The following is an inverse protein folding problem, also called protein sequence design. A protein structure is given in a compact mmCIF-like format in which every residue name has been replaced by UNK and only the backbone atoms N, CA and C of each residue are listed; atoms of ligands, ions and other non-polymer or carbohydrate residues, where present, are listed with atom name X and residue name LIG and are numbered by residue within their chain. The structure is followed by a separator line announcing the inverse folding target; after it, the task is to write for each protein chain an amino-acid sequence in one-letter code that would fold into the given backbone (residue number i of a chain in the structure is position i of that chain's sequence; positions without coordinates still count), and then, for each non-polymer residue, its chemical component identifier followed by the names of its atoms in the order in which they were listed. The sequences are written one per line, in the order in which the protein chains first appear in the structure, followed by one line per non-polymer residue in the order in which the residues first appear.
data_IF_185747699013
#
_entry.id   IF_185747699013
#
_cell.length_a   1.000
_cell.length_b   1.000
_cell.length_c   1.000
_cell.angle_alpha   90.00
_cell.angle_beta   90.00
_cell.angle_gamma   90.00
#
_symmetry.space_group_name_H-M   'P 1'
#
loop_
_entity.id
_entity.type
_entity.pdbx_description
1 polymer ?
#
# COMPACT_ATOMS: atom_id res chain seq x y z
N UNK A 1 4.69 -2.24 4.39
CA UNK A 1 3.63 -2.41 5.55
C UNK A 1 3.10 -0.59 6.02
N UNK A 2 3.92 -0.13 6.64
CA UNK A 2 3.77 1.40 7.38
C UNK A 2 2.73 2.07 6.40
N UNK A 3 3.31 2.59 5.10
CA UNK A 3 2.09 3.54 4.29
C UNK A 3 1.40 2.71 3.88
N UNK A 4 0.89 1.52 3.91
CA UNK A 4 0.21 0.60 3.06
C UNK A 4 -1.18 0.64 3.69
N UNK A 5 -0.84 0.26 5.64
CA UNK A 5 -1.99 -0.09 6.02
C UNK A 5 -2.71 1.17 6.58
N UNK A 6 -4.20 0.87 6.72
CA UNK A 6 -4.98 2.30 7.01
C UNK A 6 -4.62 2.85 8.42
N UNK A 7 -4.41 4.06 9.17
CA UNK A 7 -4.00 4.69 10.49
C UNK A 7 -4.74 4.43 11.61
N UNK A 8 -6.53 4.15 11.45
CA UNK A 8 -6.76 3.23 12.09
C UNK A 8 -6.61 2.35 12.73
N UNK A 9 -5.67 1.48 11.60
CA UNK A 9 -5.56 0.25 12.59
C UNK A 9 -4.01 0.07 12.91
N UNK A 10 -3.22 1.08 12.23
CA UNK A 10 -2.23 1.33 13.05
C UNK A 10 -2.03 1.89 14.41
N UNK A 11 -3.11 3.08 14.84
CA UNK A 11 -3.72 3.12 16.19
C UNK A 11 -4.09 2.29 17.13
N UNK A 12 -4.50 1.77 16.22
CA UNK A 12 -5.27 0.58 17.25
C UNK A 12 -4.12 -1.21 18.08
N UNK A 13 -3.37 -0.89 16.95
CA UNK A 13 -1.90 -1.62 17.19
C UNK A 13 -1.79 -1.40 18.43
N UNK A 14 -0.98 0.39 18.46
CA UNK A 14 -0.32 1.03 19.34
C UNK A 14 -1.37 1.04 20.67
N UNK A 15 -2.46 1.20 20.96
CA UNK A 15 -3.27 1.19 21.51
C UNK A 15 -3.46 0.03 22.77
N UNK A 16 -2.90 -1.24 21.52
CA UNK A 16 -3.13 -2.79 22.10
C UNK A 16 -1.74 -2.96 22.56
N UNK A 17 -0.36 -2.45 21.94
CA UNK A 17 0.94 -2.60 22.36
C UNK A 17 0.85 -1.77 23.67
N UNK A 18 0.74 -0.50 23.92
CA UNK A 18 0.76 0.17 24.92
C UNK A 18 -0.24 -0.49 26.39
N UNK A 19 -1.27 -0.87 26.00
CA UNK A 19 -1.71 -1.82 27.52
C UNK A 19 -0.99 -3.08 27.72
N UNK A 20 -0.87 -3.59 26.61
CA UNK A 20 0.57 -5.08 27.05
C UNK A 20 1.69 -4.37 27.94
N UNK A 21 2.52 -3.83 27.50
CA UNK A 21 3.64 -2.63 28.05
C UNK A 21 2.74 -2.38 29.57
N UNK A 22 1.84 -1.76 29.52
CA UNK A 22 1.05 -1.62 31.17
C UNK A 22 0.56 -2.45 32.15
N UNK A 23 0.07 -3.72 31.42
CA UNK A 23 0.02 -4.79 32.27
C UNK A 23 1.26 -5.62 32.52
N UNK A 24 2.63 -5.67 31.72
CA UNK A 24 3.80 -6.16 32.17
C UNK A 24 4.27 -4.77 33.31
N UNK A 25 4.38 -3.65 32.98
CA UNK A 25 5.21 -2.91 34.09
C UNK A 25 4.29 -3.03 35.51
N UNK A 26 2.79 -3.13 35.69
CA UNK A 26 1.96 -3.24 36.41
C UNK A 26 2.57 -4.38 37.37
N UNK A 27 2.28 -5.65 36.57
CA UNK A 27 2.47 -7.13 37.32
C UNK A 27 4.18 -7.12 37.81
N UNK A 28 4.80 -6.62 37.15
CA UNK A 28 6.55 -6.04 37.61
C UNK A 28 6.60 -5.55 39.07
N UNK A 29 5.96 -4.73 38.86
CA UNK A 29 5.95 -3.59 40.05
C UNK A 29 4.64 -4.10 41.32
N UNK A 30 4.21 -4.92 41.05
CA UNK A 30 3.72 -5.82 42.19
C UNK A 30 3.90 -7.22 42.76
N UNK A 31 5.10 -7.67 41.71
CA UNK A 31 5.79 -9.30 42.12
C UNK A 31 7.20 -9.16 42.46
N UNK A 32 7.92 -9.87 43.32
CA UNK A 32 9.13 -9.78 43.46
C UNK A 32 9.67 -10.72 42.55
N UNK A 33 11.05 -9.79 41.64
CA UNK A 33 11.42 -10.40 40.00
C UNK A 33 12.09 -12.15 40.05
N UNK A 34 12.25 -12.17 40.87
CA UNK A 34 13.24 -13.69 41.01
C UNK A 34 12.90 -15.21 41.87
N UNK A 35 12.15 -15.35 42.18
CA UNK A 35 11.98 -16.34 43.07
C UNK A 35 11.27 -17.46 42.69
N UNK A 36 10.59 -17.54 41.10
CA UNK A 36 10.56 -18.82 40.55
C UNK A 36 9.98 -18.52 38.49
N UNK A 37 10.89 -17.80 38.58
CA UNK A 37 11.06 -17.19 36.86
C UNK A 37 11.09 -18.00 35.35
N UNK A 38 11.51 -19.93 36.11
CA UNK A 38 10.79 -20.68 35.06
C UNK A 38 9.42 -20.88 35.15
N UNK A 39 9.03 -21.69 36.36
CA UNK A 39 7.80 -21.91 36.52
C UNK A 39 6.55 -20.99 36.68
N UNK A 40 6.93 -19.82 36.71
CA UNK A 40 5.99 -18.80 36.32
C UNK A 40 6.19 -18.46 35.09
N UNK A 41 6.92 -18.41 33.60
CA UNK A 41 7.33 -18.25 32.42
C UNK A 41 6.60 -19.94 31.67
N UNK A 42 6.34 -20.99 32.33
CA UNK A 42 5.23 -22.19 32.13
C UNK A 42 4.48 -22.16 32.06
N UNK A 43 3.68 -21.54 33.44
CA UNK A 43 2.43 -21.28 33.90
C UNK A 43 1.53 -20.35 32.75
N UNK A 44 2.26 -19.32 32.64
CA UNK A 44 2.06 -18.05 31.73
C UNK A 44 2.20 -18.78 30.29
N UNK A 45 2.85 -19.11 29.27
CA UNK A 45 2.57 -20.01 28.22
C UNK A 45 1.55 -21.06 28.35
N UNK A 46 1.15 -21.75 29.50
CA UNK A 46 -0.01 -22.61 29.19
C UNK A 46 -1.18 -21.43 29.02
N UNK A 47 -1.29 -20.57 29.95
CA UNK A 47 -2.18 -19.76 29.61
C UNK A 47 -2.67 -18.64 28.42
N UNK A 48 -1.57 -18.40 27.86
CA UNK A 48 -1.33 -17.98 26.77
C UNK A 48 -0.94 -18.56 25.42
N UNK A 49 -0.81 -19.29 25.30
CA UNK A 49 -0.33 -20.50 24.26
C UNK A 49 -0.87 -20.13 22.88
N UNK A 50 -1.76 -20.19 22.89
CA UNK A 50 -2.63 -18.83 21.59
C UNK A 50 -1.65 -17.66 20.90
N UNK A 51 -1.68 -16.55 21.60
CA UNK A 51 -0.89 -15.39 21.87
C UNK A 51 0.88 -15.62 21.56
N UNK A 52 0.83 -16.89 22.38
CA UNK A 52 2.12 -16.65 22.23
C UNK A 52 2.68 -17.66 20.88
N UNK A 53 2.19 -19.10 20.26
CA UNK A 53 2.28 -19.08 19.27
C UNK A 53 1.68 -17.89 17.79
N UNK A 54 0.59 -17.27 17.61
CA UNK A 54 0.31 -16.02 16.93
C UNK A 54 1.93 -14.84 16.47
N UNK A 55 2.26 -14.97 18.13
CA UNK A 55 3.12 -13.85 18.15
C UNK A 55 4.68 -14.56 17.36
N UNK A 56 5.05 -15.69 17.59
CA UNK A 56 5.83 -16.51 17.38
C UNK A 56 6.04 -16.87 15.70
N UNK A 57 4.59 -16.94 15.36
CA UNK A 57 4.64 -17.26 13.94
C UNK A 57 4.66 -15.71 13.33
N UNK A 58 3.89 -14.82 13.37
CA UNK A 58 4.16 -13.15 13.48
C UNK A 58 5.75 -13.07 13.47
N UNK A 59 6.27 -12.78 13.83
CA UNK A 59 7.85 -12.93 14.56
C UNK A 59 8.90 -13.71 12.85
N UNK A 60 8.60 -15.36 13.13
CA UNK A 60 9.50 -16.33 12.33
C UNK A 60 9.17 -15.19 10.59
N UNK A 61 7.36 -15.23 10.25
CA UNK A 61 7.46 -14.75 9.06
C UNK A 61 7.89 -13.55 8.81
N UNK A 62 8.08 -12.20 9.36
CA UNK A 62 8.22 -10.59 9.37
C UNK A 62 9.89 -11.33 9.32
N UNK A 63 10.34 -11.97 10.02
CA UNK A 63 11.80 -12.32 9.87
C UNK A 63 12.42 -12.59 8.61
N UNK A 64 11.59 -13.86 8.14
CA UNK A 64 11.79 -14.39 6.74
C UNK A 64 11.33 -13.59 5.76
N UNK A 65 10.27 -12.82 5.72
CA UNK A 65 10.08 -11.94 4.97
C UNK A 65 10.77 -10.68 4.48
N UNK A 66 11.71 -10.05 5.42
CA UNK A 66 12.21 -8.79 5.66
C UNK A 66 13.48 -9.41 5.15
N UNK A 67 14.04 -10.45 5.81
CA UNK A 67 15.43 -11.63 5.14
C UNK A 67 15.09 -11.72 3.68
N UNK A 68 14.23 -12.06 3.08
CA UNK A 68 13.94 -12.42 1.71
C UNK A 68 14.63 -11.34 0.53
N UNK A 69 15.45 -12.12 -0.39
CA UNK A 69 15.40 -10.92 -1.74
C UNK A 69 14.01 -10.85 -2.10
N UNK A 70 13.11 -11.44 -1.74
CA UNK A 70 11.50 -10.78 -3.07
C UNK A 70 11.58 -9.74 -2.60
N UNK A 71 11.35 -9.40 -2.97
CA UNK A 71 10.65 -7.82 -3.25
C UNK A 71 9.70 -7.32 -4.12
N UNK A 72 8.31 -7.91 -3.46
CA UNK A 72 6.84 -7.70 -3.84
C UNK A 72 5.89 -7.09 -2.91
N UNK A 73 6.67 -6.08 -2.19
CA UNK A 73 5.92 -5.29 -1.41
C UNK A 73 5.18 -5.97 -0.05
N UNK A 74 4.08 -4.93 0.50
CA UNK A 74 3.58 -5.59 1.37
C UNK A 74 2.39 -6.91 1.22
N UNK A 75 2.56 -7.74 0.30
CA UNK A 75 2.03 -8.90 -0.06
C UNK A 75 2.30 -10.04 0.08
N UNK A 76 3.99 -9.43 0.06
CA UNK A 76 4.68 -10.79 1.31
C UNK A 76 4.01 -11.30 2.48
N UNK A 77 3.85 -10.00 3.33
CA UNK A 77 3.60 -9.52 4.58
C UNK A 77 1.51 -10.55 4.94
N UNK A 78 0.83 -11.15 3.73
CA UNK A 78 -0.75 -11.11 3.91
C UNK A 78 -1.11 -12.11 4.89
N UNK A 79 0.19 -13.64 4.83
CA UNK A 79 -0.12 -14.29 6.44
C UNK A 79 -0.47 -13.62 8.04
N UNK A 80 0.31 -12.29 8.02
CA UNK A 80 0.27 -12.19 9.54
C UNK A 80 -0.65 -11.27 9.62
N UNK A 81 -1.77 -10.49 8.52
CA UNK A 81 -2.82 -9.42 9.21
C UNK A 81 -4.02 -10.68 9.63
N UNK A 82 -4.39 -11.59 9.71
CA UNK A 82 -5.55 -12.23 10.16
C UNK A 82 -5.10 -12.30 11.86
N UNK A 83 -3.83 -12.50 11.95
CA UNK A 83 -3.12 -12.96 13.37
C UNK A 83 -3.25 -11.71 13.88
N UNK A 84 -2.85 -10.85 13.32
CA UNK A 84 -2.38 -9.40 13.76
C UNK A 84 -3.51 -8.77 14.39
N UNK A 85 -5.24 -9.15 13.54
CA UNK A 85 -5.72 -8.78 13.82
C UNK A 85 -6.35 -9.31 15.07
N UNK A 86 -6.64 -10.41 15.37
CA UNK A 86 -6.96 -11.16 15.92
C UNK A 86 -6.28 -10.89 17.61
N UNK A 87 -4.64 -10.89 17.73
CA UNK A 87 -4.20 -10.02 18.82
C UNK A 87 -4.64 -8.47 19.13
N UNK A 88 -4.71 -7.62 18.40
CA UNK A 88 -5.35 -6.98 18.55
C UNK A 88 -6.69 -6.45 19.05
N UNK A 89 -7.62 -7.21 18.53
CA UNK A 89 -8.89 -7.06 19.09
C UNK A 89 -9.42 -8.34 20.32
N UNK A 90 -8.59 -9.01 20.60
CA UNK A 90 -8.36 -9.61 21.83
C UNK A 90 -7.73 -8.96 22.94
N UNK A 91 -7.03 -7.81 22.77
CA UNK A 91 -6.09 -6.78 23.13
C UNK A 91 -7.11 -5.40 23.66
N UNK A 92 -7.81 -5.31 22.67
CA UNK A 92 -8.55 -4.36 22.89
C UNK A 92 -10.05 -4.67 23.38
N UNK A 93 -10.34 -5.93 23.45
CA UNK A 93 -11.77 -6.17 24.67
C UNK A 93 -11.48 -6.69 25.50
N UNK A 94 -9.93 -6.89 26.42
CA UNK A 94 -9.30 -6.45 27.55
C UNK A 94 -9.67 -4.93 28.08
N UNK A 95 -9.23 -3.95 27.20
CA UNK A 95 -9.16 -2.39 27.36
C UNK A 95 -10.81 -2.38 27.73
N UNK A 96 -11.54 -2.70 26.90
CA UNK A 96 -13.27 -2.39 26.85
C UNK A 96 -13.65 -3.03 28.03
N UNK A 97 -13.20 -2.87 29.67
CA UNK A 97 -13.47 -2.72 30.54
C UNK A 97 -14.66 -1.87 31.79
N UNK A 98 -14.68 -1.60 32.50
CA UNK A 98 -15.05 -0.23 33.36
C UNK A 98 -13.12 -0.10 33.94
N UNK A 99 -13.66 1.32 34.78
CA UNK A 99 -14.29 2.62 34.62
C UNK A 99 -13.89 2.71 33.23
N UNK A 100 -15.28 3.58 32.97
CA UNK A 100 -15.47 4.78 31.22
C UNK A 100 -15.71 4.03 30.02
N UNK A 101 -16.94 3.30 29.70
CA UNK A 101 -17.08 2.32 29.04
C UNK A 101 -17.28 3.43 27.55
N UNK A 102 -18.41 4.32 28.50
CA UNK A 102 -19.05 5.13 27.38
C UNK A 102 -17.78 5.86 26.25
N UNK A 103 -16.54 6.32 26.96
CA UNK A 103 -16.10 7.28 26.37
C UNK A 103 -15.02 5.84 25.61
N UNK A 104 -14.65 4.66 25.79
CA UNK A 104 -13.53 3.58 25.55
C UNK A 104 -14.29 3.32 24.34
N UNK A 105 -16.03 2.95 24.13
CA UNK A 105 -16.75 2.58 23.39
C UNK A 105 -16.85 3.41 21.99
N UNK A 106 -16.89 4.70 22.35
CA UNK A 106 -17.00 5.87 21.75
C UNK A 106 -15.68 6.03 20.76
N UNK A 107 -14.48 6.12 21.36
CA UNK A 107 -13.17 5.80 20.71
C UNK A 107 -13.03 4.72 19.86
N UNK A 108 -13.40 4.05 19.81
CA UNK A 108 -13.25 2.34 18.99
C UNK A 108 -14.33 2.82 17.88
N UNK A 109 -15.73 3.02 18.28
CA UNK A 109 -16.40 3.52 17.52
C UNK A 109 -15.85 4.39 16.59
N UNK A 110 -15.43 5.36 16.62
CA UNK A 110 -14.67 6.24 16.23
C UNK A 110 -13.47 5.75 14.96
N UNK A 111 -12.74 5.15 15.48
CA UNK A 111 -11.74 4.02 14.78
C UNK A 111 -12.47 3.37 13.67
N UNK A 112 -13.26 2.06 14.35
CA UNK A 112 -13.69 1.94 13.34
C UNK A 112 -14.73 2.43 12.07
N UNK A 113 -15.16 3.98 12.25
CA UNK A 113 -16.13 4.37 11.04
C UNK A 113 -14.76 5.20 10.04
N UNK A 114 -13.50 5.52 10.86
CA UNK A 114 -12.65 5.93 10.13
C UNK A 114 -11.93 4.60 9.01
N UNK A 115 -11.84 3.77 9.53
CA UNK A 115 -11.13 2.58 8.96
C UNK A 115 -12.59 2.42 7.60
N UNK A 116 -13.59 2.37 8.31
CA UNK A 116 -14.51 2.07 7.11
C UNK A 116 -14.92 3.39 5.94
N UNK A 117 -14.88 5.08 6.18
CA UNK A 117 -14.78 5.54 5.63
C UNK A 117 -13.59 5.99 4.35
N UNK A 118 -12.27 5.17 5.42
CA UNK A 118 -11.34 5.60 4.27
C UNK A 118 -11.20 4.31 3.17
N UNK A 119 -11.50 3.00 3.58
CA UNK A 119 -12.00 1.72 2.47
C UNK A 119 -12.65 2.29 2.00
N UNK A 120 -14.30 2.81 1.67
CA UNK A 120 -15.10 3.40 1.05
C UNK A 120 -14.78 4.86 0.49
N UNK A 121 -13.84 5.69 0.47
CA UNK A 121 -13.05 6.73 -0.07
C UNK A 121 -11.75 6.53 -0.99
N UNK A 122 -11.42 4.90 -0.99
CA UNK A 122 -10.21 4.77 -1.84
C UNK A 122 -11.22 3.28 -2.94
N UNK A 123 -12.01 3.10 -2.79
CA UNK A 123 -12.90 2.62 -3.73
C UNK A 123 -13.05 2.82 -5.37
N UNK A 124 -12.97 2.12 -6.27
CA UNK A 124 -12.23 1.23 -6.42
C UNK A 124 -10.74 0.84 -6.72
N UNK A 125 -9.93 1.62 -5.99
CA UNK A 125 -8.51 1.74 -6.22
C UNK A 125 -7.73 1.04 -5.14
N UNK A 126 -8.02 -0.30 -4.86
CA UNK A 126 -7.68 -0.52 -3.27
C UNK A 126 -6.34 -0.93 -3.50
N UNK A 127 -5.78 -1.17 -4.64
CA UNK A 127 -4.27 -1.71 -5.15
C UNK A 127 -3.41 -0.34 -4.86
N UNK A 128 -3.70 0.75 -5.12
CA UNK A 128 -3.34 2.57 -5.09
C UNK A 128 -3.44 2.82 -3.66
N UNK A 129 -3.83 2.65 -3.02
CA UNK A 129 -4.39 2.55 -1.31
C UNK A 129 -2.96 3.11 -0.49
N UNK A 130 -2.26 4.07 -0.23
CA UNK A 130 -1.60 4.76 0.72
C UNK A 130 -2.06 5.69 1.16
N UNK A 131 -1.78 5.09 2.92
CA UNK A 131 -2.27 6.12 4.01
C UNK A 131 -1.81 7.71 4.05
N UNK A 132 -2.39 8.46 4.53
CA UNK A 132 -1.92 10.19 4.51
C UNK A 132 -0.52 10.47 5.13
N UNK A 133 0.13 9.84 5.61
CA UNK A 133 1.36 9.99 6.16
C UNK A 133 2.20 9.88 4.41
N UNK A 134 1.89 8.84 4.03
CA UNK A 134 2.63 8.94 2.18
C UNK A 134 1.78 9.80 1.42
N UNK A 135 1.05 10.80 1.57
CA UNK A 135 0.16 11.97 0.81
C UNK A 135 -1.04 11.36 0.70
N UNK A 136 -1.35 10.02 0.82
CA UNK A 136 -2.29 9.41 -0.13
C UNK A 136 -2.06 8.46 -1.35
N UNK A 137 -2.91 8.27 -2.16
CA UNK A 137 -2.77 7.40 -3.58
C UNK A 137 -2.62 8.73 -4.65
N UNK A 138 -2.90 9.42 -4.87
CA UNK A 138 -2.03 10.45 -5.38
C UNK A 138 -0.94 10.85 -5.46
N UNK A 139 0.16 10.19 -3.94
CA UNK A 139 1.41 10.75 -4.37
C UNK A 139 2.42 9.48 -3.81
N UNK A 140 1.23 7.89 -4.27
CA UNK A 140 1.75 7.13 -4.33
C UNK A 140 3.01 6.49 -5.15
N UNK A 141 2.91 7.25 -6.27
CA UNK A 141 4.26 7.25 -7.29
C UNK A 141 5.11 7.47 -7.15
N UNK A 142 5.46 8.24 -6.34
CA UNK A 142 6.75 8.95 -5.66
C UNK A 142 7.55 8.30 -4.66
N UNK A 143 6.94 6.90 -4.13
CA UNK A 143 7.39 6.48 -3.38
C UNK A 143 7.52 5.19 -4.08
N UNK A 144 6.42 4.29 -4.44
CA UNK A 144 6.80 3.03 -5.25
C UNK A 144 5.89 3.23 -6.23
N UNK A 145 6.13 2.35 -7.45
CA UNK A 145 5.13 1.95 -8.52
C UNK A 145 5.14 0.63 -8.69
N UNK A 146 5.28 -0.06 -10.27
CA UNK A 146 5.17 -0.97 -10.38
C UNK A 146 3.46 -1.79 -10.09
N UNK A 147 3.35 -3.30 -9.76
CA UNK A 147 2.70 -4.06 -9.21
C UNK A 147 1.80 -3.81 -8.09
N UNK A 148 2.85 -2.36 -7.27
CA UNK A 148 2.04 -1.78 -5.84
C UNK A 148 0.86 -0.84 -6.11
N UNK A 149 0.76 -0.48 -7.89
CA UNK A 149 -0.44 0.35 -8.07
C UNK A 149 -1.50 -0.22 -9.55
N UNK A 150 -0.87 -1.10 -10.23
CA UNK A 150 -1.34 -1.49 -11.13
C UNK A 150 -1.11 -2.99 -11.76
N UNK A 151 -2.02 -3.69 -12.00
CA UNK A 151 -2.12 -5.09 -12.24
C UNK A 151 -2.30 -5.57 -13.82
N UNK A 152 -3.15 -4.81 -14.14
CA UNK A 152 -4.15 -4.72 -15.60
C UNK A 152 -5.36 -4.10 -15.37
N UNK A 153 -6.03 -3.66 -13.93
CA UNK A 153 -7.56 -3.14 -13.80
C UNK A 153 -7.28 -1.85 -14.62
N UNK A 154 -6.57 -0.83 -14.69
CA UNK A 154 -6.35 0.92 -15.19
C UNK A 154 -6.22 0.30 -16.46
N UNK A 155 -6.39 -0.21 -17.13
CA UNK A 155 -7.02 -0.34 -18.67
C UNK A 155 -8.36 -0.09 -18.98
N UNK A 156 -8.99 -0.70 -18.00
CA UNK A 156 -10.37 -0.52 -18.01
C UNK A 156 -11.25 0.65 -18.17
N UNK A 157 -9.97 1.21 -16.63
CA UNK A 157 -10.24 2.75 -16.69
C UNK A 157 -9.83 3.79 -17.27
N UNK A 158 -8.84 3.41 -18.14
CA UNK A 158 -8.31 4.08 -19.35
C UNK A 158 -9.01 4.28 -20.49
N UNK A 159 -9.28 2.94 -21.13
CA UNK A 159 -11.03 2.91 -21.47
C UNK A 159 -11.86 3.73 -21.95
N UNK A 160 -12.48 3.77 -20.69
CA UNK A 160 -13.75 4.20 -20.28
C UNK A 160 -13.17 5.83 -20.25
N UNK A 161 -12.03 6.35 -19.54
CA UNK A 161 -11.49 7.92 -20.17
C UNK A 161 -11.55 8.02 -21.68
N UNK A 162 -11.08 7.51 -22.27
CA UNK A 162 -10.55 7.77 -23.81
C UNK A 162 -12.34 7.55 -24.61
N UNK A 163 -13.36 6.74 -23.83
CA UNK A 163 -14.33 6.78 -24.82
C UNK A 163 -15.39 7.89 -24.37
N UNK A 164 -15.35 8.54 -22.99
CA UNK A 164 -16.12 9.49 -22.43
C UNK A 164 -15.79 11.02 -22.75
N UNK A 165 -14.19 10.64 -23.47
CA UNK A 165 -13.26 11.72 -23.63
C UNK A 165 -13.50 11.96 -25.55
N UNK A 166 -13.77 11.06 -26.37
CA UNK A 166 -14.55 10.95 -27.76
C UNK A 166 -13.21 11.07 -28.93
N UNK A 167 -12.36 10.21 -27.67
CA UNK A 167 -10.30 10.10 -28.37
C UNK A 167 -10.29 9.32 -29.43
N UNK A 168 -10.09 9.62 -30.65
CA UNK A 168 -9.97 8.14 -31.72
C UNK A 168 -8.78 7.65 -31.62
N UNK A 169 -7.51 8.26 -31.05
CA UNK A 169 -6.48 7.58 -31.60
C UNK A 169 -5.26 8.35 -29.83
N UNK A 170 -4.68 6.90 -28.96
CA UNK A 170 -3.89 7.38 -28.06
C UNK A 170 -3.22 6.43 -28.12
N UNK A 171 -1.12 6.81 -27.97
CA UNK A 171 -0.35 6.62 -27.47
C UNK A 171 -0.35 6.02 -26.19
N UNK A 172 0.43 4.68 -25.84
CA UNK A 172 0.08 4.00 -25.02
C UNK A 172 1.43 3.21 -24.49
N UNK A 173 2.03 3.73 -23.84
CA UNK A 173 3.32 2.67 -22.90
C UNK A 173 2.86 2.14 -21.36
N UNK A 174 2.47 0.97 -21.51
CA UNK A 174 2.06 0.81 -20.54
C UNK A 174 2.25 -0.70 -19.86
N UNK A 175 2.66 -0.50 -18.59
CA UNK A 175 3.40 -1.23 -17.31
C UNK A 175 2.80 -2.69 -17.34
N UNK A 176 1.39 -2.49 -16.76
CA UNK A 176 0.43 -4.01 -16.23
C UNK A 176 0.42 -4.95 -16.84
N UNK A 177 -0.20 -5.83 -16.32
CA UNK A 177 -0.25 -7.43 -16.80
C UNK A 177 -1.09 -8.30 -17.52
N UNK A 178 -1.70 -6.73 -18.55
CA UNK A 178 -2.81 -6.90 -19.22
C UNK A 178 -2.85 -6.06 -20.16
N UNK A 179 -3.87 -5.94 -21.47
CA UNK A 179 -3.29 -6.09 -23.11
C UNK A 179 -3.92 -4.95 -23.34
N UNK A 180 -3.30 -3.45 -23.68
CA UNK A 180 -3.50 -2.32 -24.26
C UNK A 180 -4.64 -2.50 -25.34
N UNK A 181 -4.12 -2.99 -26.38
CA UNK A 181 -4.93 -3.29 -27.60
C UNK A 181 -6.04 -3.92 -27.65
N UNK A 182 -6.70 -4.53 -26.48
CA UNK A 182 -7.66 -5.59 -26.65
C UNK A 182 -8.74 -4.23 -25.97
N UNK A 183 -8.63 -3.90 -24.92
CA UNK A 183 -9.35 -2.67 -24.05
C UNK A 183 -9.47 -1.56 -25.17
N UNK A 184 -8.75 -1.19 -26.09
CA UNK A 184 -8.65 0.61 -26.37
C UNK A 184 -9.05 -0.10 -28.42
N UNK A 185 -8.54 -0.74 -28.75
CA UNK A 185 -8.57 -1.53 -29.75
C UNK A 185 -8.22 -0.99 -31.05
N UNK A 186 -9.17 -0.18 -31.68
CA UNK A 186 -7.94 0.85 -32.94
C UNK A 186 -8.12 1.57 -32.35
N UNK A 187 -8.50 2.61 -31.37
CA UNK A 187 -7.66 3.82 -30.29
C UNK A 187 -6.64 3.42 -30.02
N UNK A 188 -5.73 2.19 -29.96
CA UNK A 188 -4.24 2.02 -29.48
C UNK A 188 -3.50 2.39 -30.28
N UNK A 189 -2.29 3.38 -30.40
CA UNK A 189 -1.44 2.83 -30.78
C UNK A 189 -0.57 2.51 -30.14
N UNK A 190 0.32 2.26 -30.10
CA UNK A 190 1.95 1.64 -29.21
C UNK A 190 2.93 2.48 -29.28
N UNK A 191 3.32 2.53 -27.41
CA UNK A 191 4.52 3.85 -27.63
C UNK A 191 5.46 2.90 -26.68
N UNK A 192 6.76 3.35 -26.51
CA UNK A 192 7.81 2.85 -25.37
C UNK A 192 8.64 4.09 -25.59
N UNK A 193 9.37 4.10 -24.14
CA UNK A 193 9.74 5.20 -23.34
C UNK A 193 11.06 5.62 -24.48
N UNK A 194 11.97 5.17 -25.14
CA UNK A 194 13.09 4.64 -25.61
C UNK A 194 12.80 5.63 -27.40
N UNK A 195 11.40 5.32 -27.67
CA UNK A 195 11.10 5.91 -29.44
C UNK A 195 11.18 7.61 -29.32
N UNK A 196 11.68 7.94 -30.47
CA UNK A 196 11.90 9.45 -30.37
C UNK A 196 10.85 10.38 -30.45
N UNK A 197 10.87 11.40 -29.42
CA UNK A 197 9.85 12.04 -29.18
C UNK A 197 9.09 12.95 -30.20
N UNK A 198 9.90 13.18 -31.02
CA UNK A 198 9.73 13.73 -32.63
C UNK A 198 8.69 13.30 -33.33
N UNK A 199 8.58 12.10 -33.43
CA UNK A 199 7.84 11.31 -34.09
C UNK A 199 6.22 11.16 -33.39
N UNK A 200 5.62 11.73 -32.57
CA UNK A 200 4.60 11.83 -31.80
C UNK A 200 3.64 13.41 -32.26
N UNK A 201 3.18 12.93 -33.13
CA UNK A 201 1.86 14.51 -33.91
C UNK A 201 1.57 15.30 -32.96
N UNK A 202 1.81 16.42 -33.19
CA UNK A 202 0.88 17.80 -32.03
C UNK A 202 -0.49 17.30 -31.76
N UNK A 203 -1.16 17.71 -31.03
CA UNK A 203 -1.96 17.41 -30.35
C UNK A 203 -2.41 15.86 -29.81
N UNK A 204 -1.16 15.04 -30.07
CA UNK A 204 -1.68 13.74 -29.59
C UNK A 204 -1.89 13.33 -28.31
N UNK A 205 -2.50 12.15 -27.87
CA UNK A 205 -2.87 11.88 -26.40
C UNK A 205 -1.65 10.95 -26.36
N UNK A 206 -1.15 11.02 -24.92
CA UNK A 206 -0.06 9.87 -24.74
C UNK A 206 -0.65 9.51 -23.10
N UNK A 207 -0.90 7.77 -22.99
CA UNK A 207 -0.30 7.44 -21.62
C UNK A 207 0.17 6.74 -21.14
N UNK A 208 1.01 7.20 -19.85
CA UNK A 208 2.10 6.45 -19.64
C UNK A 208 1.94 5.84 -18.19
N UNK A 209 1.96 4.47 -17.92
CA UNK A 209 1.91 3.95 -16.43
C UNK A 209 2.76 4.68 -15.96
N UNK A 210 2.88 5.33 -14.41
CA UNK A 210 3.94 5.35 -13.35
C UNK A 210 5.08 4.76 -13.26
N UNK A 211 5.32 3.29 -13.76
CA UNK A 211 6.27 2.94 -13.80
C UNK A 211 7.24 3.12 -14.86
N UNK A 212 6.90 2.95 -15.78
CA UNK A 212 7.78 3.41 -16.75
C UNK A 212 8.09 5.11 -16.70
N UNK A 213 6.98 6.01 -16.37
CA UNK A 213 7.13 7.43 -16.23
C UNK A 213 7.97 7.34 -15.00
N UNK A 214 8.25 6.87 -13.91
CA UNK A 214 9.14 6.82 -13.18
C UNK A 214 10.79 6.53 -13.56
N UNK A 215 10.72 5.17 -13.66
CA UNK A 215 12.02 4.58 -14.61
C UNK A 215 12.39 5.26 -15.79
N UNK A 216 11.96 6.28 -16.01
CA UNK A 216 12.30 7.06 -17.53
C UNK A 216 13.03 7.90 -16.99
N UNK A 217 12.18 8.68 -15.73
CA UNK A 217 12.71 10.17 -14.97
C UNK A 217 14.17 9.99 -14.54
N UNK A 218 14.15 8.62 -13.40
CA UNK A 218 15.33 8.25 -12.43
C UNK A 218 16.37 8.55 -12.74
N UNK A 219 17.38 8.91 -11.99
CA UNK A 219 18.40 9.03 -12.06
C UNK A 219 19.03 7.99 -11.94
N UNK A 220 20.49 7.35 -12.84
CA UNK A 220 20.49 5.89 -12.51
C UNK A 220 21.51 6.04 -11.43
N UNK A 221 21.61 4.75 -11.00
CA UNK A 221 23.03 4.21 -9.84
C UNK A 221 23.84 4.15 -10.44
N UNK A 222 25.15 4.26 -9.83
CA UNK A 222 26.39 4.07 -10.46
C UNK A 222 26.60 2.33 -10.78
N UNK A 223 27.25 2.09 -12.25
CA UNK A 223 26.96 0.84 -12.89
C UNK A 223 25.53 0.48 -13.28
N UNK A 224 24.27 1.53 -13.42
CA UNK A 224 23.26 1.13 -14.24
C UNK A 224 23.61 1.43 -15.87
N UNK A 225 23.91 0.56 -16.42
CA UNK A 225 23.68 0.77 -18.01
C UNK A 225 22.80 0.71 -19.14
N UNK A 226 21.51 0.43 -18.66
CA UNK A 226 20.57 0.45 -19.33
C UNK A 226 19.90 2.21 -19.79
N UNK A 227 18.88 2.57 -20.96
CA UNK A 227 18.65 2.98 -21.23
C UNK A 227 17.44 4.50 -20.30
N UNK A 228 18.13 5.35 -20.23
CA UNK A 228 17.41 6.31 -18.67
C UNK A 228 17.08 7.34 -19.32
N UNK A 229 16.12 8.26 -18.44
CA UNK A 229 15.93 9.84 -19.18
C UNK A 229 15.06 10.36 -19.87
N UNK A 230 14.49 8.72 -20.67
CA UNK A 230 13.78 8.87 -21.97
C UNK A 230 12.50 9.80 -21.65
N UNK A 231 11.68 9.94 -20.54
CA UNK A 231 10.79 11.26 -19.96
C UNK A 231 10.76 12.04 -19.74
N UNK A 232 12.27 12.71 -19.57
CA UNK A 232 12.49 14.03 -19.03
C UNK A 232 12.03 14.73 -19.62
N UNK A 233 11.29 14.53 -21.14
CA UNK A 233 11.42 15.91 -22.03
C UNK A 233 9.43 15.55 -21.35
N UNK A 234 9.06 15.01 -21.09
CA UNK A 234 7.68 15.24 -20.43
C UNK A 234 7.28 15.92 -19.27
N UNK A 235 8.39 16.21 -18.77
CA UNK A 235 8.43 17.08 -17.47
C UNK A 235 8.29 18.49 -17.72
N UNK A 236 8.17 18.95 -18.91
CA UNK A 236 7.48 20.39 -19.25
C UNK A 236 5.79 20.05 -20.00
N UNK A 237 5.07 18.99 -19.33
CA UNK A 237 4.03 18.85 -20.08
C UNK A 237 3.12 18.54 -18.40
N UNK A 238 2.07 19.12 -18.12
CA UNK A 238 0.99 18.49 -17.22
C UNK A 238 -0.16 17.35 -17.43
N UNK A 239 0.47 16.33 -16.93
CA UNK A 239 -0.64 15.09 -17.11
C UNK A 239 -2.07 16.01 -17.02
N UNK A 240 -3.22 15.61 -17.69
CA UNK A 240 -4.17 16.39 -18.19
C UNK A 240 -5.46 15.38 -17.24
N UNK A 241 -4.67 13.92 -16.82
CA UNK A 241 -5.75 13.09 -16.30
C UNK A 241 -4.59 12.00 -15.98
N UNK A 242 -4.94 11.23 -14.69
CA UNK A 242 -4.59 10.41 -13.82
C UNK A 242 -5.31 9.21 -13.43
N UNK A 243 -5.30 8.53 -14.56
CA UNK A 243 -6.23 7.48 -14.33
C UNK A 243 -6.06 6.26 -13.38
N UNK A 244 -6.77 5.90 -12.39
CA UNK A 244 -6.08 4.58 -11.55
C UNK A 244 -5.34 5.07 -10.32
N UNK A 245 -4.78 5.84 -10.40
CA UNK A 245 -3.51 6.65 -9.95
C UNK A 245 -2.48 6.17 -10.49
N UNK A 246 -2.53 5.40 -11.70
CA UNK A 246 -1.31 4.47 -12.21
C UNK A 246 -1.04 4.79 -13.59
N UNK A 247 -1.79 5.67 -14.26
CA UNK A 247 -1.52 5.95 -15.52
C UNK A 247 -1.51 6.91 -16.10
N UNK A 248 -0.29 7.85 -16.50
CA UNK A 248 -0.83 9.05 -16.34
C UNK A 248 -1.16 9.74 -18.09
N UNK A 249 -2.45 10.82 -18.43
CA UNK A 249 -2.42 10.93 -19.56
C UNK A 249 -1.16 11.97 -20.26
N UNK A 250 -1.17 12.80 -21.18
CA UNK A 250 -0.80 13.70 -21.13
C UNK A 250 -1.41 13.99 -22.43
N UNK A 251 -1.45 15.67 -23.07
CA UNK A 251 -1.68 16.22 -24.39
C UNK A 251 -0.36 16.96 -24.82
N UNK A 252 0.15 16.26 -26.13
CA UNK A 252 1.20 16.45 -26.47
C UNK A 252 1.10 17.86 -27.17
N UNK A 253 1.31 18.88 -27.24
CA UNK A 253 1.03 20.42 -28.50
C UNK A 253 2.58 20.53 -28.39
#
# INVERSE_FOLDING_TARGET
YFIKEPLAFHLLTLISLGYVVYLAVKNKLTKPLIKNAFRDSSHWLEEHLAEFTMLVFIFIYWLSSVSSNLNIGVRHLLPVFPLTMVLVAGAVSKILNPPYLKIKYGLLALLLVWQAVTVIRIYPHFLAYFNKIAGGPDKAYAITVDSNLDWGQDLKRLKKWVDEKGIEKIYVDYFGGSEAQYYLKEKFIPWWGSRDSGELPQGSYLAVSATFLQGGRGKPVAGFNQPWGYYLWLNKYAPIAKIGYSIFVYRID
#
